data_IF_203542342838
#
_entry.id   IF_203542342838
#
_cell.length_a   1.000
_cell.length_b   1.000
_cell.length_c   1.000
_cell.angle_alpha   90.00
_cell.angle_beta   90.00
_cell.angle_gamma   90.00
#
_symmetry.space_group_name_H-M   'P 1'
#
loop_
_entity.id
_entity.type
_entity.pdbx_description
1 polymer ?
#
# COMPACT_ATOMS: atom_id res chain seq x y z
N UNK A 1 44.41 -19.25 -25.41
CA UNK A 1 44.55 -20.57 -24.95
C UNK A 1 45.24 -20.89 -23.34
N UNK A 2 45.32 -20.05 -22.71
CA UNK A 2 46.30 -19.63 -21.37
C UNK A 2 44.72 -19.57 -20.29
N UNK A 3 43.67 -19.52 -20.64
CA UNK A 3 42.58 -19.19 -19.55
C UNK A 3 42.50 -20.44 -18.77
N UNK A 4 42.99 -21.96 -19.53
CA UNK A 4 42.67 -23.01 -18.49
C UNK A 4 43.42 -23.14 -17.60
N UNK A 5 44.65 -22.21 -17.52
CA UNK A 5 45.56 -22.39 -16.23
C UNK A 5 45.52 -21.58 -15.06
N UNK A 6 44.48 -20.79 -15.11
CA UNK A 6 43.69 -19.85 -14.27
C UNK A 6 42.59 -20.42 -13.67
N UNK A 7 41.63 -20.92 -14.41
CA UNK A 7 40.54 -21.19 -14.22
C UNK A 7 39.85 -22.71 -14.37
N UNK A 8 40.83 -23.82 -13.50
CA UNK A 8 41.28 -24.87 -13.65
C UNK A 8 40.33 -25.52 -12.52
N UNK A 9 39.79 -26.45 -12.72
CA UNK A 9 38.91 -27.24 -11.45
C UNK A 9 39.28 -28.76 -11.35
N UNK A 10 39.36 -29.02 -10.11
CA UNK A 10 39.98 -30.26 -10.00
C UNK A 10 39.00 -31.64 -10.74
N UNK A 11 39.41 -31.99 -11.57
CA UNK A 11 39.20 -33.44 -12.25
C UNK A 11 38.60 -33.39 -13.59
N UNK A 12 38.85 -31.93 -14.33
CA UNK A 12 38.52 -30.98 -15.42
C UNK A 12 39.03 -32.13 -16.77
N UNK A 13 38.18 -32.56 -18.01
CA UNK A 13 38.78 -33.80 -18.78
C UNK A 13 38.37 -32.75 -20.40
N UNK A 14 37.35 -31.84 -20.05
CA UNK A 14 37.38 -31.04 -21.08
C UNK A 14 37.04 -29.38 -20.97
N UNK A 15 37.39 -28.18 -21.80
CA UNK A 15 37.67 -26.89 -21.99
C UNK A 15 36.19 -26.49 -21.64
N UNK A 16 34.98 -27.35 -22.24
CA UNK A 16 33.69 -27.26 -21.74
C UNK A 16 32.99 -26.91 -19.97
N UNK A 17 34.19 -27.69 -19.16
CA UNK A 17 33.97 -28.13 -17.81
C UNK A 17 34.02 -26.62 -17.18
N UNK A 18 34.93 -25.39 -17.71
CA UNK A 18 35.60 -24.72 -16.99
C UNK A 18 34.92 -23.56 -15.91
N UNK A 19 35.09 -23.57 -14.57
CA UNK A 19 34.21 -23.15 -13.70
C UNK A 19 34.14 -21.76 -14.10
N UNK A 20 32.58 -21.23 -14.55
CA UNK A 20 32.65 -19.75 -14.80
C UNK A 20 31.35 -19.35 -13.38
N UNK A 21 32.20 -18.01 -13.15
CA UNK A 21 31.20 -17.85 -11.73
C UNK A 21 31.21 -16.45 -12.57
N UNK A 22 29.63 -15.94 -13.14
CA UNK A 22 29.18 -15.09 -13.42
C UNK A 22 28.37 -14.50 -12.36
N UNK A 23 28.40 -13.20 -12.22
CA UNK A 23 27.37 -12.04 -11.18
C UNK A 23 26.26 -12.00 -12.47
N UNK A 24 25.15 -13.32 -11.47
CA UNK A 24 24.05 -12.95 -11.77
C UNK A 24 22.78 -13.24 -10.74
N UNK A 25 21.77 -12.85 -11.15
CA UNK A 25 20.39 -12.82 -10.28
C UNK A 25 20.74 -14.76 -8.92
N UNK A 26 20.70 -14.65 -8.05
CA UNK A 26 20.03 -16.34 -7.13
C UNK A 26 19.26 -16.86 -7.88
N UNK A 27 19.67 -18.15 -7.78
CA UNK A 27 18.33 -19.16 -8.15
C UNK A 27 17.05 -18.60 -7.81
N UNK A 28 15.76 -18.46 -8.01
CA UNK A 28 14.81 -17.80 -8.13
C UNK A 28 14.53 -16.16 -8.49
N UNK A 29 15.70 -15.38 -8.50
CA UNK A 29 15.33 -14.70 -8.93
C UNK A 29 15.25 -13.04 -7.58
N UNK A 30 15.25 -11.70 -8.20
CA UNK A 30 14.76 -10.94 -6.59
C UNK A 30 13.38 -11.19 -6.19
N UNK A 31 13.28 -10.03 -5.38
CA UNK A 31 11.92 -10.03 -4.66
C UNK A 31 10.76 -8.69 -6.10
N UNK A 32 9.90 -9.14 -5.94
CA UNK A 32 9.35 -8.52 -6.50
C UNK A 32 9.40 -6.68 -6.10
N UNK A 33 9.84 -6.17 -7.01
CA UNK A 33 10.28 -4.61 -6.67
C UNK A 33 8.68 -3.74 -7.55
N UNK A 34 8.16 -3.03 -6.03
CA UNK A 34 6.77 -2.39 -6.17
C UNK A 34 6.78 -1.06 -6.78
N UNK A 35 6.72 -1.00 -7.77
CA UNK A 35 7.19 0.66 -8.53
C UNK A 35 5.78 1.65 -8.99
N UNK A 36 4.98 1.16 -8.98
CA UNK A 36 3.87 1.69 -9.07
C UNK A 36 3.34 2.58 -7.92
N UNK A 37 2.32 3.59 -7.88
CA UNK A 37 1.85 4.56 -6.80
C UNK A 37 0.93 3.87 -6.18
N UNK A 38 0.56 3.47 -5.42
CA UNK A 38 -0.75 3.41 -4.80
C UNK A 38 -0.83 4.56 -3.52
N UNK A 39 -1.77 5.52 -3.75
CA UNK A 39 -2.79 6.05 -2.60
C UNK A 39 -3.82 4.84 -2.22
N UNK A 40 -3.71 5.02 -1.31
CA UNK A 40 -5.03 3.89 -0.63
C UNK A 40 -6.31 5.20 -0.56
N UNK A 41 -7.48 4.94 -1.09
CA UNK A 41 -8.87 5.81 -1.14
C UNK A 41 -9.89 5.37 -0.03
N UNK A 42 -9.47 5.18 0.78
CA UNK A 42 -10.15 4.73 2.41
C UNK A 42 -11.31 5.58 2.93
N UNK A 43 -11.29 6.65 2.43
CA UNK A 43 -12.25 7.58 2.75
C UNK A 43 -13.66 7.13 3.01
N UNK A 44 -14.78 7.89 3.76
CA UNK A 44 -16.20 7.74 3.64
C UNK A 44 -16.63 8.14 1.90
N UNK A 45 -17.69 7.54 1.72
CA UNK A 45 -18.02 7.79 -0.04
C UNK A 45 -18.83 9.21 0.61
N UNK A 46 -19.09 9.61 -1.30
CA UNK A 46 -19.84 11.36 -0.85
C UNK A 46 -21.62 10.47 -0.53
N UNK A 47 -22.06 9.55 -0.78
CA UNK A 47 -23.28 9.39 -0.10
C UNK A 47 -23.24 9.51 1.32
N UNK A 48 -21.87 8.71 2.02
CA UNK A 48 -22.12 8.68 3.44
C UNK A 48 -21.97 9.65 4.05
N UNK A 49 -21.01 10.61 3.31
CA UNK A 49 -20.49 11.99 3.51
C UNK A 49 -21.52 13.27 3.90
N UNK A 50 -22.96 12.56 2.96
CA UNK A 50 -24.16 13.66 2.69
C UNK A 50 -24.86 13.42 3.37
N UNK A 51 -25.10 12.05 3.34
CA UNK A 51 -26.18 11.59 4.27
C UNK A 51 -26.27 11.91 5.86
N UNK A 52 -24.63 12.02 6.36
CA UNK A 52 -24.37 12.16 7.36
C UNK A 52 -24.97 13.19 7.57
N UNK A 53 -23.97 14.49 6.61
CA UNK A 53 -24.21 16.07 7.34
C UNK A 53 -25.63 16.29 6.99
N UNK A 54 -26.60 16.03 6.59
CA UNK A 54 -27.93 16.09 6.15
C UNK A 54 -28.59 15.59 7.22
N UNK A 55 -28.08 14.31 7.55
CA UNK A 55 -29.22 14.08 9.32
C UNK A 55 -28.78 14.64 10.30
N UNK A 56 -27.29 15.26 10.56
CA UNK A 56 -26.88 16.26 11.83
C UNK A 56 -27.61 17.37 11.45
N UNK A 57 -27.67 18.30 10.17
CA UNK A 57 -27.77 18.85 10.53
C UNK A 57 -29.26 18.87 10.39
N UNK A 58 -30.58 18.74 9.58
CA UNK A 58 -32.13 17.53 10.44
C UNK A 58 -32.64 18.09 11.45
N UNK A 59 -31.82 16.97 12.03
CA UNK A 59 -31.64 16.96 13.38
C UNK A 59 -31.17 17.88 14.20
N UNK A 60 -30.61 18.87 14.21
CA UNK A 60 -30.02 20.09 14.59
C UNK A 60 -31.47 21.20 14.74
N UNK A 61 -31.49 21.37 13.24
CA UNK A 61 -32.99 22.07 13.18
C UNK A 61 -33.73 22.07 13.92
N UNK A 62 -34.63 20.17 13.96
CA UNK A 62 -35.32 19.66 14.86
C UNK A 62 -34.99 19.82 16.54
N UNK A 63 -33.99 20.13 17.10
CA UNK A 63 -34.03 20.02 18.73
C UNK A 63 -33.77 21.84 18.60
N UNK A 64 -33.82 22.36 17.79
CA UNK A 64 -33.72 23.82 17.78
C UNK A 64 -35.32 24.28 18.05
N UNK A 65 -35.88 23.85 17.00
CA UNK A 65 -37.46 23.65 17.14
C UNK A 65 -38.10 23.55 18.10
N UNK A 66 -37.87 22.48 18.99
CA UNK A 66 -37.87 22.01 20.07
C UNK A 66 -37.89 22.94 20.90
N UNK A 67 -36.24 23.64 21.03
CA UNK A 67 -35.90 24.34 22.10
C UNK A 67 -36.80 25.72 21.91
N UNK A 68 -37.95 26.31 21.13
CA UNK A 68 -38.85 27.39 21.41
C UNK A 68 -40.00 27.20 21.46
N UNK A 69 -40.42 26.08 21.12
CA UNK A 69 -41.59 25.56 21.60
C UNK A 69 -41.71 25.12 23.09
N UNK A 70 -40.70 25.17 23.94
CA UNK A 70 -40.91 25.04 25.11
C UNK A 70 -40.15 26.41 25.86
N UNK A 71 -40.99 27.43 25.92
CA UNK A 71 -40.80 28.61 27.15
C UNK A 71 -40.76 27.45 28.31
N UNK A 72 -39.20 27.51 28.57
CA UNK A 72 -39.44 26.73 30.03
C UNK A 72 -38.75 28.36 30.74
N UNK A 73 -39.94 28.16 31.56
CA UNK A 73 -39.50 29.00 32.85
C UNK A 73 -38.35 28.98 33.53
N UNK A 74 -37.65 30.00 33.60
CA UNK A 74 -36.20 29.34 34.34
C UNK A 74 -35.08 30.57 33.92
N UNK A 75 -34.89 32.14 34.80
CA UNK A 75 -33.73 32.73 35.19
C UNK A 75 -32.24 32.73 34.66
N UNK A 76 -32.17 33.61 33.48
CA UNK A 76 -30.82 34.15 33.36
C UNK A 76 -30.87 34.68 31.56
#
# INVERSE_FOLDING_TARGET
MTETLFRKKPGMTSVKDMPILQDGPPPGGFAPVRFARRIPNKGPSAVAIFLATFGAFSWGMYQVGKGKQDPKDGDF
#
